data_IF_328264005186
#
_entry.id   IF_328264005186
#
_cell.length_a   1.000
_cell.length_b   1.000
_cell.length_c   1.000
_cell.angle_alpha   90.00
_cell.angle_beta   90.00
_cell.angle_gamma   90.00
#
_symmetry.space_group_name_H-M   'P 1'
#
loop_
_entity.id
_entity.type
_entity.pdbx_description
1 polymer ?
#
# COMPACT_ATOMS: atom_id res chain seq x y z
N UNK A 1 -7.44 -0.22 -3.20
CA UNK A 1 -6.69 -0.51 -1.66
C UNK A 1 -6.63 -1.69 -0.97
N UNK A 2 -4.84 -1.63 -0.73
CA UNK A 2 -4.68 -3.67 -0.30
C UNK A 2 -4.37 -3.26 0.70
N UNK A 3 -4.57 -4.38 1.08
CA UNK A 3 -3.49 -5.10 2.60
C UNK A 3 -2.16 -5.54 2.11
N UNK A 4 -1.03 -5.46 3.31
CA UNK A 4 0.33 -5.49 2.59
C UNK A 4 1.41 -5.71 3.68
N UNK A 5 2.20 -5.82 3.93
CA UNK A 5 3.44 -5.56 4.26
C UNK A 5 4.18 -4.72 3.95
N UNK A 6 5.46 -3.84 4.53
CA UNK A 6 5.93 -3.43 3.84
C UNK A 6 7.09 -2.44 5.03
N UNK A 7 8.69 -2.89 4.52
CA UNK A 7 9.70 -3.15 6.21
C UNK A 7 9.55 -4.08 7.25
N UNK A 8 8.31 -5.07 7.12
CA UNK A 8 7.84 -6.03 8.41
C UNK A 8 6.48 -4.98 9.31
N UNK A 9 6.45 -3.82 8.34
CA UNK A 9 5.07 -3.52 9.07
C UNK A 9 3.61 -3.58 7.96
N UNK A 10 2.64 -4.16 9.10
CA UNK A 10 1.07 -4.09 7.73
C UNK A 10 0.79 -2.94 7.47
N UNK A 11 0.49 -2.45 6.61
CA UNK A 11 -0.30 -1.18 6.26
C UNK A 11 -1.86 -1.40 5.31
N UNK A 12 -2.67 -0.30 4.94
CA UNK A 12 -3.84 -0.60 4.12
C UNK A 12 -3.28 0.98 3.78
N UNK A 13 -2.99 0.52 2.02
CA UNK A 13 -2.82 2.13 1.17
C UNK A 13 -3.26 1.67 -0.13
N UNK A 14 -3.16 2.28 -0.95
CA UNK A 14 -3.05 2.22 -2.81
C UNK A 14 -1.96 2.47 -3.12
N UNK A 15 -1.60 1.08 -3.73
CA UNK A 15 -0.97 0.67 -4.60
C UNK A 15 -0.54 0.94 -6.19
N UNK A 16 0.01 1.29 -6.83
CA UNK A 16 0.20 1.56 -8.61
C UNK A 16 1.70 1.17 -8.79
N UNK A 17 1.56 0.23 -9.36
CA UNK A 17 2.68 -0.20 -10.32
C UNK A 17 3.55 0.58 -11.25
N UNK A 18 4.38 0.57 -11.38
CA UNK A 18 5.83 1.57 -12.22
C UNK A 18 5.95 0.73 -13.43
N UNK A 19 6.32 1.34 -14.74
CA UNK A 19 7.44 0.70 -16.27
C UNK A 19 8.32 0.26 -14.91
N UNK A 20 8.95 0.70 -14.37
CA UNK A 20 10.05 0.53 -13.91
C UNK A 20 10.54 -1.30 -12.78
N UNK A 21 9.50 -1.66 -12.74
CA UNK A 21 9.10 -2.73 -11.84
C UNK A 21 9.07 -2.13 -9.85
N UNK A 22 8.82 -0.87 -9.58
CA UNK A 22 8.52 -0.62 -8.66
C UNK A 22 7.30 -0.15 -8.38
N UNK A 23 6.71 0.04 -6.82
CA UNK A 23 5.27 0.38 -6.63
C UNK A 23 5.25 1.30 -5.94
N UNK A 24 4.72 2.43 -6.31
CA UNK A 24 4.11 3.14 -5.80
C UNK A 24 3.04 3.49 -4.22
N UNK A 25 3.58 3.21 -3.07
CA UNK A 25 2.29 3.45 -2.18
C UNK A 25 2.14 5.23 -1.73
N UNK A 26 0.58 4.90 -2.04
CA UNK A 26 0.07 6.04 -2.23
C UNK A 26 -0.89 6.31 -1.11
N UNK A 27 -0.51 7.31 -0.05
CA UNK A 27 -1.32 7.52 0.90
C UNK A 27 -2.96 8.21 0.43
N UNK A 28 -4.21 7.98 0.82
CA UNK A 28 -5.30 8.69 0.46
C UNK A 28 -5.28 10.72 1.27
N UNK A 29 -4.38 10.38 2.28
CA UNK A 29 -4.10 11.64 2.62
C UNK A 29 -2.76 12.59 1.86
N UNK A 30 -3.79 13.86 1.04
CA UNK A 30 -3.01 14.47 0.22
C UNK A 30 -1.68 15.08 0.71
N UNK A 31 -1.26 15.39 1.87
CA UNK A 31 0.01 15.94 3.09
C UNK A 31 0.64 14.86 3.14
N UNK A 32 0.95 13.58 2.85
CA UNK A 32 1.26 12.87 2.85
C UNK A 32 2.33 12.33 1.59
N UNK A 33 3.45 12.66 1.59
CA UNK A 33 3.98 12.02 -0.03
C UNK A 33 3.87 10.84 0.03
N UNK A 34 4.46 10.37 -1.19
CA UNK A 34 4.05 8.89 -2.06
C UNK A 34 5.61 8.32 -1.43
N UNK A 35 5.04 7.10 -1.43
CA UNK A 35 6.61 6.26 -1.00
C UNK A 35 6.90 5.19 -1.92
N UNK A 36 8.02 4.38 -2.09
CA UNK A 36 8.27 3.53 -2.78
C UNK A 36 8.81 2.18 -2.42
N UNK A 37 8.00 1.10 -2.99
CA UNK A 37 8.77 -0.27 -2.79
C UNK A 37 9.48 -0.89 -3.90
N UNK A 38 10.95 -1.06 -3.54
CA UNK A 38 11.57 -1.74 -4.61
C UNK A 38 11.69 -2.92 -4.17
N UNK A 39 11.76 -3.80 -5.24
CA UNK A 39 12.49 -5.60 -5.18
C UNK A 39 11.44 -6.21 -3.36
N UNK A 40 11.68 -7.41 -2.83
CA UNK A 40 11.20 -7.77 -1.66
C UNK A 40 10.24 -7.39 -1.06
N UNK A 41 10.56 -6.19 -0.86
CA UNK A 41 10.23 -5.38 0.69
C UNK A 41 8.38 -5.21 0.70
N UNK A 42 8.06 -5.96 -0.09
CA UNK A 42 6.40 -5.43 -0.44
C UNK A 42 5.89 -6.89 -0.03
N UNK A 43 4.97 -7.22 0.49
CA UNK A 43 4.27 -8.07 1.00
C UNK A 43 2.95 -8.24 0.45
N UNK A 44 2.23 -8.56 -0.46
CA UNK A 44 0.87 -8.68 -0.47
C UNK A 44 0.03 -9.66 0.40
N UNK A 45 -1.06 -9.02 0.96
CA UNK A 45 -1.83 -9.93 2.16
C UNK A 45 -2.62 -10.29 1.48
N UNK A 46 -4.14 -9.34 0.77
CA UNK A 46 -4.61 -9.31 -0.06
C UNK A 46 -5.65 -7.61 -0.55
N UNK A 47 -6.78 -7.67 -1.48
CA UNK A 47 -7.38 -7.27 -2.04
C UNK A 47 -8.27 -6.58 -0.67
N UNK A 48 -8.32 -5.34 -0.23
CA UNK A 48 -9.74 -4.69 0.62
C UNK A 48 -10.74 -4.37 -0.38
N UNK A 49 -12.01 -4.75 0.11
CA UNK A 49 -13.16 -5.16 -0.50
C UNK A 49 -14.48 -4.35 0.37
N UNK A 50 -14.16 -3.95 1.83
CA UNK A 50 -15.23 -3.30 3.01
C UNK A 50 -14.74 -2.30 3.66
N UNK A 51 -14.73 -1.74 4.51
CA UNK A 51 -15.07 -1.36 5.41
C UNK A 51 -16.08 -1.17 6.57
N UNK A 52 -15.75 -1.98 7.43
CA UNK A 52 -16.53 -2.27 8.68
C UNK A 52 -16.37 -0.88 9.84
N UNK A 53 -17.45 -0.27 10.49
CA UNK A 53 -16.81 0.06 11.49
C UNK A 53 -18.12 0.41 12.44
N UNK A 54 -17.69 0.57 14.12
CA UNK A 54 -18.40 0.86 14.56
C UNK A 54 -18.97 2.49 15.21
N UNK A 55 -20.17 3.06 14.49
CA UNK A 55 -20.95 4.41 15.24
C UNK A 55 -20.83 4.53 16.38
#
# INVERSE_FOLDING_TARGET
IWAFSFGGVGMIKRLRPRPDGSVAILSDNPSVPEDRAVDDELHLIGRVVARVAKL
#
